data_IF_120761055202
#
_entry.id   IF_120761055202
#
_cell.length_a   1.000
_cell.length_b   1.000
_cell.length_c   1.000
_cell.angle_alpha   90.00
_cell.angle_beta   90.00
_cell.angle_gamma   90.00
#
_symmetry.space_group_name_H-M   'P 1'
#
loop_
_entity.id
_entity.type
_entity.pdbx_description
1 polymer ?
#
# COMPACT_ATOMS: atom_id res chain seq x y z
N UNK A 1 -16.00 27.54 -17.71
CA UNK A 1 -16.87 27.42 -16.40
C UNK A 1 -16.91 25.78 -16.71
N UNK A 2 -16.98 25.22 -15.30
CA UNK A 2 -17.17 23.63 -15.50
C UNK A 2 -18.71 23.36 -14.42
N UNK A 3 -19.07 22.21 -14.66
CA UNK A 3 -20.69 21.88 -14.33
C UNK A 3 -20.31 20.07 -13.86
N UNK A 4 -21.25 19.39 -12.61
CA UNK A 4 -21.01 18.23 -12.37
C UNK A 4 -19.68 18.26 -11.50
N UNK A 5 -19.28 18.73 -10.88
CA UNK A 5 -17.65 18.28 -10.16
C UNK A 5 -18.35 17.99 -8.96
N UNK A 6 -17.48 16.23 -8.94
CA UNK A 6 -17.75 15.27 -7.80
C UNK A 6 -15.65 15.00 -7.88
N UNK A 7 -15.63 14.43 -6.67
CA UNK A 7 -14.01 13.27 -6.28
C UNK A 7 -14.30 12.39 -7.24
N UNK A 8 -13.24 11.98 -8.08
CA UNK A 8 -12.82 10.75 -8.96
C UNK A 8 -12.77 9.48 -8.50
N UNK A 9 -12.42 9.81 -7.26
CA UNK A 9 -13.40 8.02 -6.49
C UNK A 9 -12.40 6.90 -7.03
N UNK A 10 -13.05 6.17 -7.78
CA UNK A 10 -12.56 4.86 -8.17
C UNK A 10 -12.42 4.52 -10.04
N UNK A 11 -12.72 6.12 -10.50
CA UNK A 11 -12.34 5.91 -11.60
C UNK A 11 -10.99 6.29 -12.04
N UNK A 12 -10.59 6.90 -11.17
CA UNK A 12 -8.45 6.77 -11.25
C UNK A 12 -7.88 5.57 -11.28
N UNK A 13 -8.48 4.75 -10.57
CA UNK A 13 -7.86 3.11 -10.42
C UNK A 13 -7.63 2.53 -11.58
N UNK A 14 -8.14 2.68 -12.69
CA UNK A 14 -7.71 2.33 -14.29
C UNK A 14 -6.57 2.53 -14.17
N UNK A 15 -5.22 3.57 -13.97
CA UNK A 15 -4.11 3.67 -14.18
C UNK A 15 -3.45 2.80 -13.46
N UNK A 16 -3.78 2.28 -13.11
CA UNK A 16 -2.87 1.27 -11.69
C UNK A 16 -2.80 0.12 -12.75
N UNK A 17 -3.70 -0.68 -13.33
CA UNK A 17 -3.37 -1.28 -14.31
C UNK A 17 -2.80 -0.93 -15.49
N UNK A 18 -2.28 -0.14 -16.16
CA UNK A 18 -1.83 0.08 -17.42
C UNK A 18 0.07 -0.05 -17.43
N UNK A 19 0.60 -0.24 -18.06
CA UNK A 19 1.88 -1.03 -18.45
C UNK A 19 2.35 0.50 -19.16
N UNK A 20 3.64 1.23 -18.09
CA UNK A 20 4.50 2.10 -18.92
C UNK A 20 5.63 1.16 -19.53
N UNK A 21 5.93 1.84 -20.78
CA UNK A 21 6.79 1.60 -21.43
C UNK A 21 7.69 2.42 -22.05
N UNK A 22 8.78 1.93 -22.25
CA UNK A 22 9.84 2.77 -23.40
C UNK A 22 10.24 2.10 -24.56
N UNK A 23 10.16 3.30 -25.41
CA UNK A 23 9.82 2.77 -27.03
C UNK A 23 11.13 4.00 -27.55
N UNK A 24 11.41 3.10 -28.75
CA UNK A 24 12.04 4.32 -29.97
C UNK A 24 10.96 4.71 -31.35
N UNK A 25 11.10 5.92 -31.19
CA UNK A 25 10.11 6.40 -32.73
C UNK A 25 11.13 5.58 -33.69
N UNK A 26 10.32 5.24 -34.76
CA UNK A 26 10.84 4.67 -36.09
C UNK A 26 11.48 5.67 -37.16
N UNK A 27 10.97 6.80 -37.14
CA UNK A 27 11.13 7.99 -37.46
C UNK A 27 12.58 8.98 -36.86
N UNK A 28 12.71 8.64 -35.94
CA UNK A 28 14.22 9.27 -34.84
C UNK A 28 15.50 8.75 -35.32
N UNK A 29 16.22 9.33 -35.71
CA UNK A 29 17.49 9.04 -36.34
C UNK A 29 18.30 8.79 -35.41
N UNK A 30 18.11 9.23 -34.00
CA UNK A 30 18.63 9.37 -32.92
C UNK A 30 18.93 8.47 -32.21
N UNK A 31 17.63 7.84 -32.68
CA UNK A 31 17.11 7.06 -31.32
C UNK A 31 17.03 7.31 -29.93
N UNK A 32 16.71 8.02 -29.87
CA UNK A 32 16.14 8.88 -28.36
C UNK A 32 15.27 8.01 -27.48
N UNK A 33 15.36 7.37 -26.55
CA UNK A 33 14.54 6.63 -25.67
C UNK A 33 13.20 7.37 -24.98
N UNK A 34 12.37 7.26 -25.63
CA UNK A 34 10.65 8.11 -25.39
C UNK A 34 10.14 7.03 -24.11
N UNK A 35 9.43 7.77 -23.22
CA UNK A 35 8.46 6.94 -22.18
C UNK A 35 7.27 7.37 -22.41
N UNK A 36 6.12 6.35 -22.12
CA UNK A 36 4.75 6.65 -22.98
C UNK A 36 3.81 5.21 -22.25
N UNK A 37 3.22 5.06 -22.84
CA UNK A 37 1.93 4.03 -22.86
C UNK A 37 1.41 3.90 -24.66
N UNK A 38 1.59 2.32 -24.49
CA UNK A 38 0.68 2.20 -26.04
C UNK A 38 -0.90 2.07 -25.91
N UNK A 39 -1.35 3.00 -26.72
CA UNK A 39 -2.58 3.00 -27.01
C UNK A 39 -3.71 2.35 -26.84
N UNK A 40 -3.27 0.91 -27.75
CA UNK A 40 -4.19 -0.01 -27.90
C UNK A 40 -4.37 -0.56 -26.76
N UNK A 41 -3.30 -0.88 -25.63
CA UNK A 41 -3.11 -1.62 -24.27
C UNK A 41 -4.25 -0.91 -23.71
N UNK A 42 -3.98 0.59 -23.58
CA UNK A 42 -4.50 1.22 -22.49
C UNK A 42 -5.97 1.46 -23.29
N UNK A 43 -6.15 1.11 -24.13
CA UNK A 43 -7.98 1.09 -24.84
C UNK A 43 -8.55 -0.44 -23.67
N UNK A 44 -7.73 -1.12 -24.34
CA UNK A 44 -8.42 -2.21 -23.58
C UNK A 44 -8.61 -2.17 -21.74
N UNK A 45 -7.67 -1.07 -21.22
CA UNK A 45 -7.96 -0.86 -19.89
C UNK A 45 -8.96 0.35 -19.49
N UNK A 46 -9.28 0.60 -20.07
CA UNK A 46 -9.89 2.14 -19.90
C UNK A 46 -9.79 2.94 -21.59
N UNK A 47 -10.96 2.44 -22.23
CA UNK A 47 -11.29 3.57 -23.61
C UNK A 47 -11.65 5.07 -23.39
N UNK A 48 -12.07 5.28 -22.58
CA UNK A 48 -12.02 6.87 -22.19
C UNK A 48 -10.84 7.71 -22.29
N UNK A 49 -9.59 7.09 -21.53
CA UNK A 49 -8.33 7.58 -21.90
C UNK A 49 -8.00 7.52 -23.50
N UNK A 50 -8.23 7.14 -24.25
CA UNK A 50 -8.07 7.19 -25.80
C UNK A 50 -8.69 8.14 -26.71
N UNK A 51 -7.89 9.09 -27.35
CA UNK A 51 -7.69 9.61 -28.33
C UNK A 51 -8.08 9.08 -29.69
N UNK A 52 -9.17 9.32 -30.52
CA UNK A 52 -9.45 8.04 -31.43
C UNK A 52 -8.97 9.01 -32.60
N UNK A 53 -8.21 8.16 -34.02
CA UNK A 53 -8.45 8.95 -35.45
C UNK A 53 -9.59 9.46 -35.96
N UNK A 54 -9.87 9.59 -37.46
CA UNK A 54 -11.13 9.79 -38.15
C UNK A 54 -11.82 8.37 -38.58
N UNK A 55 -11.20 7.37 -38.54
CA UNK A 55 -11.74 6.05 -38.44
C UNK A 55 -11.90 5.33 -37.42
N UNK A 56 -11.94 6.14 -36.13
CA UNK A 56 -12.01 5.61 -34.76
C UNK A 56 -10.72 4.56 -33.97
N UNK A 57 -10.10 4.35 -34.86
CA UNK A 57 -8.40 3.59 -34.13
C UNK A 57 -8.42 4.42 -32.99
N UNK A 58 -7.54 3.71 -32.05
CA UNK A 58 -6.57 4.17 -30.82
C UNK A 58 -5.41 5.12 -32.02
N UNK A 59 -5.48 6.35 -31.63
CA UNK A 59 -4.40 7.39 -32.08
C UNK A 59 -3.70 7.50 -30.90
N UNK A 60 -3.80 8.47 -29.76
CA UNK A 60 -3.12 8.64 -29.06
C UNK A 60 -4.05 8.72 -27.75
N UNK A 61 -2.67 8.55 -26.02
CA UNK A 61 -2.95 8.60 -25.35
C UNK A 61 -3.82 9.89 -24.46
N UNK A 62 -4.89 9.97 -23.65
CA UNK A 62 -5.33 11.54 -23.38
C UNK A 62 -4.57 11.74 -21.83
N UNK A 63 -3.12 11.90 -22.01
CA UNK A 63 -1.98 12.19 -21.09
C UNK A 63 -2.83 13.39 -20.06
N UNK A 64 -3.29 14.06 -20.39
CA UNK A 64 -3.86 14.97 -19.11
C UNK A 64 -4.33 14.39 -18.00
N UNK A 65 -5.61 14.15 -18.48
CA UNK A 65 -6.39 12.79 -17.79
C UNK A 65 -5.34 11.96 -17.06
N UNK A 66 -4.53 11.03 -17.70
CA UNK A 66 -4.07 9.89 -17.00
C UNK A 66 -2.91 11.17 -15.87
N UNK A 67 -2.56 12.20 -16.12
CA UNK A 67 -1.55 12.91 -14.72
C UNK A 67 -2.58 13.60 -13.80
N UNK A 68 -3.72 13.98 -14.28
CA UNK A 68 -4.49 14.27 -13.09
C UNK A 68 -5.32 13.18 -12.36
N UNK A 69 -5.34 11.63 -13.06
CA UNK A 69 -5.71 10.40 -12.14
C UNK A 69 -4.52 10.05 -11.19
N UNK A 70 -3.31 10.60 -11.75
CA UNK A 70 -1.43 10.08 -11.46
C UNK A 70 -1.78 10.75 -9.68
N UNK A 71 -2.38 12.16 -9.80
CA UNK A 71 -2.37 13.00 -8.71
C UNK A 71 -3.10 12.56 -7.81
N UNK A 72 -4.31 11.93 -8.45
CA UNK A 72 -5.61 11.31 -6.97
C UNK A 72 -5.04 10.23 -7.01
N UNK A 73 -4.35 8.89 -7.14
CA UNK A 73 -3.82 7.96 -7.21
C UNK A 73 -2.41 7.98 -5.65
N UNK A 74 -1.85 8.91 -6.11
CA UNK A 74 -0.90 9.34 -5.38
C UNK A 74 -1.05 9.80 -3.78
N UNK A 75 -2.07 10.80 -3.72
CA UNK A 75 -3.20 11.56 -2.71
C UNK A 75 -3.77 9.98 -1.95
N UNK A 76 -4.32 9.07 -2.43
CA UNK A 76 -5.03 7.95 -1.74
C UNK A 76 -3.97 7.47 -1.59
N UNK A 77 -3.08 7.19 -2.25
CA UNK A 77 -2.08 6.54 -1.43
C UNK A 77 -1.02 7.18 -0.39
N UNK A 78 -0.57 8.35 -0.30
CA UNK A 78 -0.04 8.86 0.84
C UNK A 78 -1.28 8.88 1.96
N UNK A 79 -2.65 9.03 1.66
CA UNK A 79 -3.42 8.37 2.85
C UNK A 79 -3.18 7.62 3.60
N UNK A 80 -3.31 6.40 2.34
CA UNK A 80 -3.16 5.07 3.22
C UNK A 80 -1.76 5.10 4.27
N UNK A 81 -0.94 5.15 2.91
CA UNK A 81 0.57 5.36 3.93
C UNK A 81 0.39 5.95 5.77
N UNK A 82 0.14 7.23 5.26
CA UNK A 82 0.01 7.93 7.17
C UNK A 82 -1.12 7.46 7.79
N UNK A 83 -1.79 6.41 7.83
CA UNK A 83 -3.23 5.64 8.29
C UNK A 83 -1.62 4.54 8.78
N UNK A 84 -1.25 3.80 7.97
CA UNK A 84 -0.14 2.84 8.30
C UNK A 84 0.40 3.19 9.15
N UNK A 85 1.33 4.17 8.79
CA UNK A 85 2.46 4.50 10.02
C UNK A 85 1.43 4.98 11.53
N UNK A 86 0.23 5.77 11.41
CA UNK A 86 -0.30 5.54 12.89
C UNK A 86 -0.70 4.02 13.71
N UNK A 87 -1.33 3.29 12.52
CA UNK A 87 -1.36 1.96 13.08
C UNK A 87 -0.42 1.23 13.68
N UNK A 88 0.95 1.23 12.95
CA UNK A 88 2.55 0.67 13.55
C UNK A 88 2.51 1.25 14.41
N UNK A 89 2.76 2.91 14.83
CA UNK A 89 2.94 3.13 15.84
C UNK A 89 1.99 2.91 17.22
N UNK A 90 0.67 2.98 17.31
CA UNK A 90 -0.15 1.79 18.19
C UNK A 90 0.66 0.02 18.33
N UNK A 91 0.60 -0.53 17.52
CA UNK A 91 0.99 -1.67 17.23
C UNK A 91 1.94 -1.44 18.61
N UNK A 92 3.16 -0.93 18.11
CA UNK A 92 4.40 -1.28 18.64
C UNK A 92 4.27 -0.09 20.19
N UNK A 93 3.09 0.10 20.42
CA UNK A 93 3.13 0.66 21.86
C UNK A 93 2.25 -0.47 22.93
N UNK A 94 1.03 -1.23 21.78
CA UNK A 94 0.34 -2.53 22.39
C UNK A 94 1.65 -3.67 22.72
N UNK A 95 2.20 -3.60 21.98
CA UNK A 95 3.36 -4.71 21.88
C UNK A 95 4.54 -4.47 22.76
N UNK A 96 4.91 -2.82 23.30
CA UNK A 96 5.24 -2.90 24.47
C UNK A 96 4.84 -3.15 25.69
N UNK A 97 3.78 -3.11 25.76
CA UNK A 97 2.53 -3.37 26.97
C UNK A 97 2.31 -4.75 27.22
N UNK A 98 2.13 -5.84 26.16
CA UNK A 98 2.21 -7.09 25.86
C UNK A 98 4.02 -7.11 26.78
N UNK A 99 4.92 -6.97 26.35
CA UNK A 99 6.26 -7.29 26.43
C UNK A 99 6.87 -7.02 27.93
N UNK A 100 5.87 -6.11 28.69
CA UNK A 100 6.09 -5.40 30.33
C UNK A 100 5.68 -6.35 30.95
N UNK A 101 3.97 -6.63 30.80
CA UNK A 101 3.13 -8.00 31.44
C UNK A 101 3.34 -9.41 31.20
N UNK A 102 4.07 -9.81 30.96
CA UNK A 102 5.19 -11.23 30.31
C UNK A 102 6.06 -11.02 31.16
N UNK A 103 7.08 -9.78 31.23
CA UNK A 103 8.01 -9.99 32.23
C UNK A 103 7.55 -9.88 34.04
N UNK A 104 6.36 -9.09 34.12
CA UNK A 104 5.34 -9.30 35.48
C UNK A 104 5.27 -10.66 35.92
N UNK A 105 4.77 -11.21 34.89
CA UNK A 105 4.21 -13.00 35.10
C UNK A 105 5.37 -13.64 35.26
N UNK A 106 6.34 -13.54 34.67
CA UNK A 106 7.61 -14.24 34.70
C UNK A 106 8.10 -14.11 36.15
N UNK A 107 8.20 -13.02 36.98
CA UNK A 107 8.35 -12.24 37.99
C UNK A 107 7.31 -13.12 38.93
N UNK A 108 6.14 -12.98 39.03
CA UNK A 108 5.08 -14.06 39.33
C UNK A 108 5.47 -14.95 39.39
N UNK A 109 5.22 -15.38 38.95
CA UNK A 109 5.52 -17.22 38.28
C UNK A 109 7.04 -17.56 39.28
N UNK A 110 7.55 -17.15 39.21
CA UNK A 110 9.05 -17.01 40.03
C UNK A 110 8.97 -17.13 41.35
N UNK A 111 8.22 -16.10 42.21
CA UNK A 111 7.73 -16.28 43.42
C UNK A 111 7.31 -16.97 44.32
N UNK A 112 6.10 -17.32 43.60
CA UNK A 112 5.05 -18.26 43.18
C UNK A 112 6.08 -19.86 43.83
N UNK A 113 6.50 -20.07 42.33
CA UNK A 113 7.27 -21.17 42.75
C UNK A 113 8.87 -21.16 43.87
N UNK A 114 9.21 -20.00 44.33
CA UNK A 114 9.53 -20.13 45.72
C UNK A 114 9.08 -20.18 46.38
N UNK A 115 7.65 -20.06 46.77
CA UNK A 115 7.31 -20.00 48.42
C UNK A 115 6.57 -21.17 48.14
N UNK A 116 6.35 -21.81 46.61
CA UNK A 116 5.72 -23.53 47.03
C UNK A 116 7.06 -24.22 47.11
N UNK A 117 8.24 -23.67 47.01
CA UNK A 117 9.40 -24.70 47.13
C UNK A 117 9.86 -24.89 48.56
N UNK A 118 9.43 -24.07 49.64
CA UNK A 118 9.44 -23.70 50.37
C UNK A 118 8.33 -24.25 51.65
N UNK A 119 7.32 -24.28 50.73
CA UNK A 119 5.94 -25.38 51.61
C UNK A 119 6.05 -26.88 52.18
N UNK A 120 7.41 -27.37 51.34
CA UNK A 120 7.47 -29.09 51.04
C UNK A 120 8.40 -28.96 52.74
N UNK A 121 8.13 -28.94 53.81
CA UNK A 121 8.84 -29.40 54.82
C UNK A 121 8.96 -30.59 54.68
N UNK A 122 10.43 -31.48 54.94
CA UNK A 122 10.34 -33.19 55.41
C UNK A 122 9.66 -33.39 56.32
N UNK A 123 9.02 -33.99 56.19
CA UNK A 123 8.15 -34.91 57.29
C UNK A 123 7.81 -36.74 56.35
N UNK A 124 9.54 -36.77 56.59
CA UNK A 124 9.81 -38.09 56.90
C UNK A 124 10.91 -38.13 57.69
N UNK A 125 11.11 -37.77 58.87
CA UNK A 125 12.04 -38.60 59.91
C UNK A 125 11.35 -39.31 60.67
N UNK A 126 12.26 -40.56 61.31
CA UNK A 126 12.03 -41.77 62.21
C UNK A 126 11.30 -42.89 61.81
N UNK A 127 11.68 -44.03 61.56
CA UNK A 127 12.02 -44.89 62.09
C UNK A 127 12.38 -45.71 61.68
#
# INVERSE_FOLDING_TARGET
FKKDIADMGKSSEAILSLRPVTFHYKSDANAVAQFGLIAEEVEKVDPDLIIRDKEGKPYSVRYEAVNAMLLNEFLKAHKKAQEQEAVIAQLKGELQTVAGQLKEQAAQIREVRARLGNAVPETVAER
#
